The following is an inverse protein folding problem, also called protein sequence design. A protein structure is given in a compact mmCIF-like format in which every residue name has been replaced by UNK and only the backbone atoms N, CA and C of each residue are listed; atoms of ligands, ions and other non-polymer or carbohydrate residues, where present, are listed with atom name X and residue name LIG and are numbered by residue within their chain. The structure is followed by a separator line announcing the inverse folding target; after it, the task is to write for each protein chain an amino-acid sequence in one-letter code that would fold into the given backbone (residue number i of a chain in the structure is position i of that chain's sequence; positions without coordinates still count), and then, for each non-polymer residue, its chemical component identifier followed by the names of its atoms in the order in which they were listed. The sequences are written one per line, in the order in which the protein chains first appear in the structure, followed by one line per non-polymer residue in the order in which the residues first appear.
data_IF_154938239337
#
_entry.id   IF_154938239337
#
_cell.length_a   1.000
_cell.length_b   1.000
_cell.length_c   1.000
_cell.angle_alpha   90.00
_cell.angle_beta   90.00
_cell.angle_gamma   90.00
#
_symmetry.space_group_name_H-M   'P 1'
#
loop_
_entity.id
_entity.type
_entity.pdbx_description
1 polymer ?
#
# COMPACT_ATOMS: atom_id res chain seq x y z
N UNK A 1 4.22 -17.89 2.36
CA UNK A 1 4.07 -17.09 3.09
C UNK A 1 3.03 -15.98 3.13
N UNK A 2 2.64 -15.46 4.64
CA UNK A 2 0.71 -14.76 4.06
C UNK A 2 1.22 -13.07 3.74
N UNK A 3 0.28 -13.05 2.94
CA UNK A 3 0.35 -11.29 1.68
C UNK A 3 0.58 -10.22 2.60
N UNK A 4 -0.02 -10.33 4.38
CA UNK A 4 -0.44 -9.46 5.04
C UNK A 4 1.23 -8.92 5.69
N UNK A 5 1.43 -10.99 6.19
CA UNK A 5 3.16 -10.47 6.81
C UNK A 5 4.22 -10.08 5.67
N UNK A 6 4.16 -10.72 4.52
CA UNK A 6 5.05 -9.35 3.50
C UNK A 6 5.12 -8.57 3.11
N UNK A 7 3.18 -7.38 3.57
CA UNK A 7 3.30 -6.07 3.45
C UNK A 7 3.74 -5.34 4.42
N UNK A 8 3.99 -5.82 6.49
CA UNK A 8 3.79 -5.66 7.07
C UNK A 8 5.82 -5.32 7.20
N UNK A 9 6.06 -6.95 6.81
CA UNK A 9 8.14 -6.92 6.09
C UNK A 9 8.24 -5.45 5.28
N UNK A 10 7.62 -5.35 4.21
CA UNK A 10 7.84 -4.46 3.47
C UNK A 10 7.69 -3.19 3.78
N UNK A 11 6.91 -2.46 4.79
CA UNK A 11 6.65 -2.06 5.77
C UNK A 11 7.57 -1.32 6.23
N UNK A 12 8.17 -2.35 7.17
CA UNK A 12 8.87 -2.17 8.61
C UNK A 12 10.73 -1.88 7.93
N UNK A 13 10.82 -2.74 6.92
CA UNK A 13 12.49 -2.33 5.74
C UNK A 13 12.29 -1.00 5.03
N UNK A 14 11.25 -0.43 5.06
CA UNK A 14 11.13 1.03 3.99
C UNK A 14 11.48 1.68 5.70
N UNK A 15 10.66 1.54 7.03
CA UNK A 15 10.91 2.55 7.78
C UNK A 15 12.35 2.45 8.11
N UNK A 16 13.05 1.46 8.56
CA UNK A 16 14.19 1.17 8.87
C UNK A 16 15.42 1.33 7.91
N UNK A 17 14.71 1.85 6.65
CA UNK A 17 15.99 2.53 5.83
C UNK A 17 15.92 3.89 5.96
N UNK A 18 14.29 4.34 5.95
CA UNK A 18 14.57 6.18 6.06
C UNK A 18 15.11 6.14 7.69
N UNK A 19 15.00 5.53 8.74
CA UNK A 19 15.46 5.98 9.92
C UNK A 19 17.05 5.83 10.08
N UNK A 20 17.74 5.12 9.16
CA UNK A 20 19.31 4.39 9.41
C UNK A 20 19.62 5.84 8.30
N UNK A 21 19.17 6.13 7.35
CA UNK A 21 19.50 7.34 6.34
C UNK A 21 19.20 8.70 6.44
N UNK A 22 18.26 8.91 8.09
CA UNK A 22 18.26 9.86 8.38
C UNK A 22 19.33 10.09 9.60
N UNK A 23 19.31 9.37 9.95
CA UNK A 23 20.54 9.11 11.18
C UNK A 23 22.24 9.28 10.33
N UNK A 24 21.88 9.01 9.45
CA UNK A 24 23.59 9.11 8.56
C UNK A 24 23.24 10.76 7.46
N UNK A 25 22.43 11.22 7.33
CA UNK A 25 22.38 12.68 6.98
C UNK A 25 22.33 13.56 8.26
N UNK A 26 22.07 13.07 9.52
CA UNK A 26 22.52 13.90 11.20
C UNK A 26 23.66 13.93 11.06
N UNK A 27 24.84 12.59 10.52
CA UNK A 27 26.44 12.11 11.21
C UNK A 27 26.88 12.97 10.02
N UNK A 28 26.43 12.97 9.05
CA UNK A 28 26.88 13.95 7.46
C UNK A 28 27.14 15.47 8.01
N UNK A 29 26.30 15.91 8.37
CA UNK A 29 25.84 17.54 9.33
C UNK A 29 27.13 17.44 10.09
N UNK A 30 26.78 16.76 11.18
CA UNK A 30 27.55 16.95 11.85
C UNK A 30 29.58 17.07 11.69
N UNK A 31 29.79 15.74 10.83
CA UNK A 31 31.21 16.49 10.13
C UNK A 31 31.09 17.17 9.40
N UNK A 32 30.33 17.97 8.63
CA UNK A 32 30.60 19.41 7.59
C UNK A 32 30.75 20.49 8.55
N UNK A 33 29.83 20.19 9.55
CA UNK A 33 29.80 21.53 10.69
C UNK A 33 31.55 21.58 11.42
N UNK A 34 32.11 20.36 11.96
CA UNK A 34 33.23 20.03 12.63
C UNK A 34 34.33 20.63 11.52
N UNK A 35 33.99 20.57 10.20
CA UNK A 35 35.23 21.05 8.70
C UNK A 35 35.78 19.84 8.58
N UNK A 36 35.31 18.38 8.68
CA UNK A 36 36.31 17.17 9.33
C UNK A 36 35.65 16.30 7.72
N UNK A 37 35.04 16.82 6.37
CA UNK A 37 34.62 16.66 5.09
C UNK A 37 34.67 17.76 4.59
N UNK A 38 35.19 17.60 3.32
CA UNK A 38 35.35 18.90 2.23
C UNK A 38 33.52 18.81 1.29
N UNK A 39 33.41 20.38 1.72
CA UNK A 39 31.30 20.60 1.68
C UNK A 39 31.29 19.70 -0.29
N UNK A 40 32.17 19.86 -1.01
CA UNK A 40 31.70 19.07 -2.25
C UNK A 40 31.57 17.60 -2.29
N UNK A 41 32.67 17.06 -1.20
CA UNK A 41 32.49 15.28 -1.11
C UNK A 41 31.35 15.05 -0.34
N UNK A 42 30.59 16.05 0.71
CA UNK A 42 30.19 15.91 1.64
C UNK A 42 28.58 15.80 0.62
N UNK A 43 28.33 17.05 -0.09
CA UNK A 43 27.19 17.24 -0.88
C UNK A 43 27.28 15.99 -1.96
N UNK A 44 27.86 15.27 -2.29
CA UNK A 44 27.50 13.79 -3.02
C UNK A 44 26.84 12.79 -2.03
N UNK A 45 27.84 12.50 -1.15
CA UNK A 45 26.79 11.97 -0.10
C UNK A 45 25.48 11.79 0.49
N UNK A 46 25.16 13.55 0.72
CA UNK A 46 24.24 13.53 1.29
C UNK A 46 22.90 13.58 -0.34
N UNK A 47 23.36 13.93 -1.30
CA UNK A 47 22.76 13.67 -2.25
C UNK A 47 22.67 12.10 -3.23
N UNK A 48 22.96 10.97 -2.24
CA UNK A 48 22.44 9.83 -2.33
C UNK A 48 22.02 9.45 -1.47
N UNK A 49 22.29 10.18 -0.02
CA UNK A 49 20.83 9.75 1.16
C UNK A 49 19.83 9.99 0.78
N UNK A 50 19.38 11.30 -0.01
CA UNK A 50 18.30 11.84 -0.42
C UNK A 50 17.84 11.39 -1.23
N UNK A 51 18.79 10.72 -2.53
CA UNK A 51 18.64 9.73 -3.69
C UNK A 51 17.41 8.33 -2.91
N UNK A 52 18.39 8.10 -1.42
CA UNK A 52 17.64 6.55 -0.88
C UNK A 52 16.32 7.01 -0.56
N UNK A 53 16.17 8.16 0.39
CA UNK A 53 15.13 8.89 0.60
C UNK A 53 13.88 8.46 -0.71
N UNK A 54 13.93 9.12 -1.47
CA UNK A 54 12.93 9.00 -2.38
C UNK A 54 12.95 7.88 -2.98
N UNK A 55 13.38 7.31 -3.47
CA UNK A 55 13.10 5.47 -3.30
C UNK A 55 12.34 5.04 -2.61
N UNK A 56 12.93 5.10 -0.98
CA UNK A 56 11.76 5.00 -0.61
C UNK A 56 10.29 5.06 -0.33
N UNK A 57 10.14 6.71 -0.60
CA UNK A 57 9.22 7.43 -0.81
C UNK A 57 8.43 5.89 -1.84
N UNK A 58 8.96 6.54 -2.58
CA UNK A 58 8.39 5.70 -4.06
C UNK A 58 7.96 4.26 -3.98
N UNK A 59 8.61 3.51 -3.26
CA UNK A 59 8.04 2.26 -2.47
C UNK A 59 7.01 2.25 -1.34
N UNK A 60 7.29 3.13 -0.68
CA UNK A 60 5.77 3.10 -0.32
C UNK A 60 4.43 3.24 -0.18
N UNK A 61 4.60 4.68 -1.41
CA UNK A 61 3.28 4.94 -2.32
C UNK A 61 2.90 3.48 -3.32
N UNK A 62 4.16 2.80 -3.92
CA UNK A 62 3.18 1.23 -4.60
C UNK A 62 2.99 0.55 -3.53
N UNK A 63 3.16 -0.01 -1.82
CA UNK A 63 2.90 -0.46 -1.08
C UNK A 63 0.95 0.05 -1.24
N UNK A 64 1.02 1.11 -0.55
CA UNK A 64 -0.24 1.91 -0.53
C UNK A 64 -1.25 1.30 -1.50
N UNK A 65 -0.29 1.27 -2.77
CA UNK A 65 -1.18 0.99 -4.15
C UNK A 65 -1.67 -0.44 -4.43
N UNK A 66 -0.96 -1.59 -3.72
CA UNK A 66 -1.10 -2.34 -4.05
C UNK A 66 -2.11 -2.94 -2.40
N UNK A 67 -2.10 -2.19 -1.15
CA UNK A 67 -3.42 -2.55 -0.52
C UNK A 67 -4.60 -2.18 -0.54
N UNK A 68 -5.23 -0.77 -1.80
CA UNK A 68 -5.91 -0.14 -1.94
C UNK A 68 -6.27 -1.56 -2.80
N UNK A 69 -5.88 -1.71 -3.87
CA UNK A 69 -6.60 -2.64 -5.15
C UNK A 69 -6.75 -3.71 -4.14
N UNK A 70 -5.88 -4.49 -2.68
CA UNK A 70 -6.37 -5.45 -2.79
C UNK A 70 -7.22 -5.36 -1.47
N UNK A 71 -7.87 -4.33 -1.30
CA UNK A 71 -9.14 -3.94 -0.75
C UNK A 71 -10.29 -4.15 -1.69
N UNK A 72 -10.01 -3.74 -2.86
CA UNK A 72 -10.63 -3.14 -3.90
C UNK A 72 -11.45 -4.89 -4.23
N UNK A 73 -10.20 -5.47 -4.47
CA UNK A 73 -10.60 -6.85 -4.61
C UNK A 73 -11.24 -7.62 -3.65
N UNK A 74 -11.38 -7.14 -2.33
CA UNK A 74 -11.64 -8.53 -1.78
C UNK A 74 -13.05 -7.72 -0.58
N UNK A 75 -13.53 -6.31 -1.69
CA UNK A 75 -14.88 -6.64 -1.76
C UNK A 75 -15.85 -7.48 -2.42
N UNK A 76 -15.92 -8.60 -1.93
CA UNK A 76 -16.59 -9.31 -1.87
C UNK A 76 -17.99 -8.71 -2.99
N UNK A 77 -18.91 -8.79 -4.08
CA UNK A 77 -19.72 -8.63 -4.06
C UNK A 77 -21.08 -9.20 -3.85
N UNK A 78 -20.45 -8.58 -2.55
CA UNK A 78 -21.89 -8.97 -1.39
C UNK A 78 -23.12 -8.00 -1.62
N UNK A 79 -24.53 -8.97 -2.65
CA UNK A 79 -25.61 -8.36 -2.57
C UNK A 79 -25.75 -7.87 -0.98
N UNK A 80 -26.24 -6.06 -1.20
CA UNK A 80 -27.00 -5.56 -0.01
C UNK A 80 -28.05 -6.37 0.01
N UNK A 81 -28.73 -6.25 1.71
CA UNK A 81 -29.92 -7.34 2.08
C UNK A 81 -31.14 -7.05 0.98
N UNK A 82 -31.43 -5.59 0.46
CA UNK A 82 -32.10 -5.31 -0.43
C UNK A 82 -31.99 -6.15 -2.04
N UNK A 83 -30.93 -6.18 -2.13
CA UNK A 83 -30.44 -6.67 -3.70
C UNK A 83 -30.66 -8.15 -3.75
N UNK A 84 -30.47 -9.13 -2.39
CA UNK A 84 -30.88 -9.86 -2.03
C UNK A 84 -32.83 -10.23 -2.29
N UNK A 85 -33.00 -9.66 -1.30
CA UNK A 85 -34.74 -9.91 -1.49
C UNK A 85 -35.34 -9.12 -2.93
N UNK A 86 -34.54 -8.34 -3.65
CA UNK A 86 -35.44 -8.09 -4.60
C UNK A 86 -34.82 -9.53 -6.20
N UNK A 87 -33.72 -10.32 -5.11
CA UNK A 87 -32.98 -11.45 -6.38
C UNK A 87 -34.57 -12.36 -5.55
N UNK A 88 -34.89 -12.66 -4.46
CA UNK A 88 -35.45 -13.68 -4.14
C UNK A 88 -37.09 -13.63 -4.62
N UNK A 89 -37.49 -12.24 -4.58
CA UNK A 89 -38.81 -12.16 -5.49
C UNK A 89 -38.85 -11.79 -7.17
N UNK A 90 -37.58 -11.65 -7.44
CA UNK A 90 -37.57 -12.08 -9.18
C UNK A 90 -38.01 -14.23 -9.47
N UNK A 91 -36.62 -14.41 -8.56
CA UNK A 91 -36.50 -15.99 -8.71
C UNK A 91 -38.25 -16.27 -8.49
N UNK A 92 -38.98 -16.06 -7.49
CA UNK A 92 -40.25 -16.41 -7.07
C UNK A 92 -41.22 -16.24 -8.40
N UNK A 93 -41.40 -14.73 -8.78
CA UNK A 93 -42.29 -14.31 -9.53
C UNK A 93 -41.90 -15.18 -10.98
N UNK A 94 -40.59 -15.89 -11.25
CA UNK A 94 -40.46 -16.32 -12.81
C UNK A 94 -41.12 -18.29 -12.25
N UNK A 95 -41.02 -18.74 -11.14
CA UNK A 95 -41.19 -19.86 -10.41
C UNK A 95 -43.20 -19.89 -10.81
N UNK A 96 -43.32 -18.67 -10.79
CA UNK A 96 -44.80 -18.66 -10.21
C UNK A 96 -45.48 -18.57 -11.87
N UNK A 97 -44.78 -17.79 -12.76
CA UNK A 97 -45.29 -17.72 -14.06
C UNK A 97 -45.20 -18.79 -14.39
N UNK A 98 -44.12 -19.99 -14.60
CA UNK A 98 -43.35 -21.19 -14.86
C UNK A 98 -44.78 -21.48 -14.51
N UNK A 99 -44.66 -22.21 -13.45
CA UNK A 99 -45.93 -23.34 -12.89
C UNK A 99 -47.12 -22.64 -13.43
N UNK A 100 -47.91 -21.43 -13.52
CA UNK A 100 -49.48 -21.23 -14.41
C UNK A 100 -49.20 -21.20 -15.69
N UNK A 101 -48.26 -21.42 -16.43
CA UNK A 101 -48.01 -21.87 -17.81
C UNK A 101 -48.14 -23.03 -18.57
N UNK A 102 -48.44 -24.31 -17.30
CA UNK A 102 -48.51 -25.61 -17.49
C UNK A 102 -50.32 -26.30 -17.46
N UNK A 103 -51.00 -25.34 -17.34
CA UNK A 103 -52.48 -25.93 -17.73
C UNK A 103 -52.91 -25.63 -19.01
#
# INVERSE_FOLDING_TARGET
MDKNKLIEEALDNIRTDRTTTESLLIDLQQEIQQNQVENVRAGLVAAKYVETLQRSNEQLVKVLHLIQKAEQQSGSVELSDNEKDNLFELIQGEMNERASGED
#
